data_IF_485692697619
#
_entry.id   IF_485692697619
#
_cell.length_a   1.000
_cell.length_b   1.000
_cell.length_c   1.000
_cell.angle_alpha   90.00
_cell.angle_beta   90.00
_cell.angle_gamma   90.00
#
_symmetry.space_group_name_H-M   'P 1'
#
loop_
_entity.id
_entity.type
_entity.pdbx_description
1 polymer ?
#
# COMPACT_ATOMS: atom_id res chain seq x y z
N UNK A 1 -6.78 -21.98 -24.23
CA UNK A 1 -7.51 -23.66 -24.31
C UNK A 1 -8.35 -23.91 -23.93
N UNK A 2 -8.18 -24.05 -22.42
CA UNK A 2 -9.23 -24.35 -21.21
C UNK A 2 -9.75 -23.65 -20.76
N UNK A 3 -9.66 -22.26 -21.30
CA UNK A 3 -10.76 -20.82 -20.73
C UNK A 3 -11.13 -20.84 -22.06
N UNK A 4 -11.24 -21.10 -22.89
CA UNK A 4 -11.93 -20.71 -24.11
C UNK A 4 -13.36 -21.67 -24.17
N UNK A 5 -13.56 -22.87 -23.18
CA UNK A 5 -14.57 -23.44 -23.41
C UNK A 5 -15.30 -22.40 -22.10
N UNK A 6 -16.66 -22.65 -22.97
CA UNK A 6 -17.60 -21.45 -21.51
C UNK A 6 -17.89 -21.99 -20.32
N UNK A 7 -17.83 -23.95 -20.65
CA UNK A 7 -18.78 -24.41 -19.75
C UNK A 7 -17.90 -24.53 -18.08
N UNK A 8 -16.22 -24.84 -18.83
CA UNK A 8 -15.09 -24.61 -17.99
C UNK A 8 -14.90 -22.94 -17.48
N UNK A 9 -15.47 -22.54 -18.05
CA UNK A 9 -15.03 -20.31 -17.96
C UNK A 9 -15.91 -20.19 -16.68
N UNK A 10 -17.45 -20.71 -16.89
CA UNK A 10 -18.49 -20.62 -16.60
C UNK A 10 -18.32 -21.28 -14.66
N UNK A 11 -17.77 -22.65 -14.60
CA UNK A 11 -17.27 -23.05 -13.43
C UNK A 11 -16.62 -22.72 -12.92
N UNK A 12 -15.47 -22.01 -12.84
CA UNK A 12 -14.02 -21.45 -12.53
C UNK A 12 -14.64 -20.25 -11.90
N UNK A 13 -15.82 -19.10 -12.50
CA UNK A 13 -16.28 -17.99 -12.62
C UNK A 13 -17.17 -17.98 -11.43
N UNK A 14 -17.62 -19.33 -11.22
CA UNK A 14 -18.42 -19.56 -9.97
C UNK A 14 -18.05 -19.69 -8.53
N UNK A 15 -16.98 -20.87 -8.99
CA UNK A 15 -15.93 -20.69 -7.85
C UNK A 15 -15.08 -19.52 -7.26
N UNK A 16 -14.87 -18.66 -8.00
CA UNK A 16 -14.08 -17.56 -7.67
C UNK A 16 -15.48 -16.41 -7.34
N UNK A 17 -16.70 -16.49 -7.37
CA UNK A 17 -17.72 -16.05 -7.20
C UNK A 17 -17.60 -16.13 -5.54
N UNK A 18 -18.11 -17.93 -5.02
CA UNK A 18 -17.93 -17.95 -3.58
C UNK A 18 -17.16 -17.80 -2.98
N UNK A 19 -15.65 -17.88 -3.68
CA UNK A 19 -14.38 -17.90 -3.04
C UNK A 19 -14.14 -16.61 -2.26
N UNK A 20 -14.80 -15.79 -2.97
CA UNK A 20 -14.62 -14.17 -2.62
C UNK A 20 -16.26 -13.50 -2.29
N UNK A 21 -16.71 -14.07 -1.99
CA UNK A 21 -18.48 -13.63 -1.67
C UNK A 21 -19.32 -12.33 -2.91
N UNK A 22 -18.50 -13.31 -4.19
CA UNK A 22 -19.31 -11.99 -4.92
C UNK A 22 -20.70 -11.98 -5.53
N UNK A 23 -21.29 -11.17 -5.79
CA UNK A 23 -22.66 -11.09 -6.35
C UNK A 23 -22.48 -9.81 -7.10
N UNK A 24 -23.31 -9.87 -8.32
CA UNK A 24 -23.48 -8.68 -8.81
C UNK A 24 -25.34 -8.29 -9.45
N UNK A 25 -25.55 -7.29 -9.07
CA UNK A 25 -26.69 -6.54 -9.59
C UNK A 25 -27.51 -7.04 -10.50
N UNK A 26 -26.66 -7.26 -12.00
CA UNK A 26 -27.73 -7.66 -12.79
C UNK A 26 -27.06 -8.57 -13.96
N UNK A 27 -27.58 -9.37 -14.35
CA UNK A 27 -26.80 -10.60 -15.41
C UNK A 27 -26.05 -10.06 -16.13
N UNK A 28 -26.19 -8.72 -16.46
CA UNK A 28 -25.25 -8.06 -17.83
C UNK A 28 -24.16 -7.35 -16.80
N UNK A 29 -24.07 -6.79 -15.83
CA UNK A 29 -22.75 -7.19 -14.91
C UNK A 29 -21.86 -8.18 -14.66
N UNK A 30 -22.54 -9.24 -14.43
CA UNK A 30 -21.69 -10.42 -14.27
C UNK A 30 -21.45 -11.17 -15.28
N UNK A 31 -22.00 -10.77 -16.22
CA UNK A 31 -20.97 -11.26 -18.18
C UNK A 31 -19.81 -10.02 -18.23
N UNK A 32 -20.30 -9.07 -17.93
CA UNK A 32 -19.10 -8.30 -17.83
C UNK A 32 -17.74 -8.63 -16.68
N UNK A 33 -18.29 -8.91 -15.86
CA UNK A 33 -17.42 -9.52 -14.56
C UNK A 33 -16.62 -11.08 -15.25
N UNK A 34 -17.38 -11.85 -16.06
CA UNK A 34 -17.09 -12.79 -15.96
C UNK A 34 -15.64 -13.01 -16.78
N UNK A 35 -15.85 -11.88 -17.98
CA UNK A 35 -15.30 -11.36 -19.22
C UNK A 35 -13.73 -11.14 -18.55
N UNK A 36 -13.63 -10.04 -17.97
CA UNK A 36 -13.08 -9.79 -17.34
C UNK A 36 -11.70 -10.35 -16.56
N UNK A 37 -12.83 -11.18 -15.40
CA UNK A 37 -12.07 -12.52 -15.03
C UNK A 37 -11.50 -13.51 -15.72
N UNK A 38 -11.67 -14.00 -16.82
CA UNK A 38 -11.27 -14.35 -18.06
C UNK A 38 -9.91 -14.04 -18.35
N UNK A 39 -9.64 -12.63 -18.55
CA UNK A 39 -8.52 -12.00 -19.60
C UNK A 39 -7.16 -11.79 -18.10
N UNK A 40 -7.93 -11.54 -16.51
CA UNK A 40 -7.07 -11.33 -15.63
C UNK A 40 -6.61 -12.99 -15.18
N UNK A 41 -7.14 -13.86 -15.51
CA UNK A 41 -7.05 -15.26 -15.38
C UNK A 41 -6.22 -15.88 -16.29
N UNK A 42 -6.00 -15.60 -17.63
CA UNK A 42 -4.93 -15.72 -18.69
C UNK A 42 -3.35 -14.89 -18.44
N UNK A 43 -3.67 -13.45 -17.71
CA UNK A 43 -2.62 -12.61 -17.72
C UNK A 43 -2.06 -13.26 -16.54
N UNK A 44 -2.80 -13.93 -15.59
CA UNK A 44 -1.93 -14.92 -14.43
C UNK A 44 -1.39 -16.21 -14.74
N UNK A 45 -1.56 -16.89 -15.56
CA UNK A 45 -1.16 -18.13 -15.91
C UNK A 45 0.03 -17.92 -16.78
N UNK A 46 -0.43 -17.23 -18.02
CA UNK A 46 0.78 -16.25 -18.76
C UNK A 46 2.17 -15.89 -17.62
N UNK A 47 1.67 -15.13 -17.05
CA UNK A 47 3.26 -14.66 -15.87
C UNK A 47 3.66 -15.80 -15.09
N UNK A 48 2.93 -16.94 -14.28
CA UNK A 48 3.41 -17.69 -14.24
C UNK A 48 4.18 -18.59 -14.88
N UNK A 49 4.01 -18.70 -16.50
CA UNK A 49 4.71 -19.50 -17.09
C UNK A 49 6.16 -19.16 -17.31
N UNK A 50 6.38 -17.43 -16.59
CA UNK A 50 7.46 -16.82 -17.26
C UNK A 50 8.33 -17.08 -15.90
N UNK A 51 7.51 -16.98 -14.63
CA UNK A 51 8.30 -17.25 -13.37
C UNK A 51 8.44 -18.86 -13.42
N UNK A 52 7.85 -19.83 -13.92
CA UNK A 52 8.58 -21.11 -13.73
C UNK A 52 9.61 -21.38 -15.14
N UNK A 53 9.77 -20.27 -15.58
CA UNK A 53 10.68 -20.85 -16.43
C UNK A 53 11.92 -19.94 -15.99
N UNK A 54 11.43 -19.07 -14.67
CA UNK A 54 13.22 -18.22 -14.64
C UNK A 54 13.22 -16.87 -15.08
N UNK A 55 12.40 -16.16 -15.98
CA UNK A 55 12.47 -14.87 -16.82
C UNK A 55 11.05 -14.09 -15.47
N UNK A 56 10.87 -14.32 -15.10
CA UNK A 56 10.18 -13.35 -13.70
C UNK A 56 11.06 -14.02 -12.13
N UNK A 57 10.88 -13.07 -11.22
CA UNK A 57 11.32 -13.07 -10.29
C UNK A 57 10.52 -13.38 -9.18
N UNK A 58 8.72 -12.89 -9.77
CA UNK A 58 7.27 -13.27 -8.99
C UNK A 58 6.71 -14.40 -9.76
N UNK A 59 5.61 -14.78 -8.81
CA UNK A 59 4.25 -15.41 -9.18
C UNK A 59 2.95 -14.16 -8.96
N UNK A 60 1.97 -14.73 -9.79
CA UNK A 60 0.77 -14.33 -9.60
C UNK A 60 -0.31 -15.20 -9.20
N UNK A 61 -1.68 -14.30 -9.04
CA UNK A 61 -2.45 -15.25 -8.55
C UNK A 61 -3.70 -14.44 -8.60
N UNK A 62 -4.86 -15.44 -8.80
CA UNK A 62 -6.24 -15.08 -8.92
C UNK A 62 -6.84 -14.45 -7.58
N UNK A 63 -6.58 -13.14 -7.26
CA UNK A 63 -6.97 -12.32 -6.24
C UNK A 63 -8.76 -12.22 -5.91
N UNK A 64 -9.02 -11.43 -5.13
CA UNK A 64 -10.23 -11.27 -4.85
C UNK A 64 -10.38 -9.70 -5.95
N UNK A 65 -9.63 -9.08 -6.63
CA UNK A 65 -9.71 -8.21 -7.70
C UNK A 65 -9.74 -8.90 -9.17
N UNK A 66 -9.98 -10.24 -9.19
CA UNK A 66 -9.82 -10.78 -10.71
C UNK A 66 -10.78 -10.22 -11.48
N UNK A 67 -12.00 -9.84 -11.30
CA UNK A 67 -13.26 -9.39 -12.14
C UNK A 67 -13.01 -7.80 -11.84
N UNK A 68 -11.93 -7.23 -11.75
CA UNK A 68 -11.85 -5.95 -12.08
C UNK A 68 -10.80 -5.64 -13.05
N UNK A 69 -11.20 -4.19 -13.67
CA UNK A 69 -9.93 -3.53 -14.49
C UNK A 69 -8.79 -2.88 -13.61
N UNK A 70 -7.68 -2.46 -13.85
CA UNK A 70 -6.47 -1.99 -12.87
C UNK A 70 -7.12 -1.16 -12.66
N UNK A 71 -7.77 -0.32 -13.69
CA UNK A 71 -8.23 1.25 -13.78
C UNK A 71 -9.42 1.13 -12.42
N UNK A 72 -10.03 0.44 -12.40
CA UNK A 72 -11.53 -0.26 -11.36
C UNK A 72 -10.94 -0.12 -10.04
N UNK A 73 -9.65 -0.79 -9.99
CA UNK A 73 -8.96 -1.07 -8.60
C UNK A 73 -8.04 0.55 -8.17
N UNK A 74 -7.94 1.43 -9.05
CA UNK A 74 -7.02 2.49 -8.54
C UNK A 74 -8.31 3.06 -7.90
N UNK A 75 -9.32 3.46 -8.91
CA UNK A 75 -10.19 4.07 -9.04
C UNK A 75 -10.82 3.68 -7.50
N UNK A 76 -11.00 2.44 -6.71
CA UNK A 76 -11.77 1.88 -5.88
C UNK A 76 -11.17 2.10 -4.75
N UNK A 77 -9.73 1.41 -5.10
CA UNK A 77 -9.01 0.90 -3.81
C UNK A 77 -7.37 1.38 -3.31
N UNK A 78 -7.93 2.65 -4.17
CA UNK A 78 -6.20 3.31 -3.64
C UNK A 78 -7.18 4.94 -3.50
N UNK A 79 -6.13 5.87 -3.20
CA UNK A 79 -6.73 7.02 -2.91
C UNK A 79 -5.67 8.11 -2.29
N UNK A 80 -4.44 7.92 -2.89
CA UNK A 80 -3.33 8.89 -2.46
C UNK A 80 -3.21 9.43 -4.24
N UNK A 81 -3.07 11.14 -3.69
CA UNK A 81 -2.80 12.16 -4.60
C UNK A 81 -1.86 12.97 -4.41
N UNK A 82 -0.97 13.07 -5.33
CA UNK A 82 0.38 14.12 -5.00
C UNK A 82 -0.22 15.39 -5.05
N UNK A 83 -0.14 15.88 -4.08
CA UNK A 83 -0.23 17.15 -3.72
C UNK A 83 0.90 18.66 -5.08
N UNK A 84 -0.21 19.37 -5.61
CA UNK A 84 0.57 20.33 -6.64
C UNK A 84 1.92 21.00 -5.68
N UNK A 85 1.31 21.76 -4.57
CA UNK A 85 2.25 22.38 -4.22
C UNK A 85 3.53 22.25 -3.55
N UNK A 86 3.66 20.66 -3.43
CA UNK A 86 5.30 20.40 -3.54
C UNK A 86 6.34 20.19 -4.45
N UNK A 87 5.72 20.61 -5.61
CA UNK A 87 6.61 20.78 -6.99
C UNK A 87 7.63 22.68 -6.94
N UNK A 88 6.31 23.53 -6.01
CA UNK A 88 6.91 24.86 -6.01
C UNK A 88 8.06 24.79 -4.89
N UNK A 89 8.37 24.29 -3.75
CA UNK A 89 8.88 24.93 -2.57
C UNK A 89 10.25 24.25 -2.78
N UNK A 90 10.80 23.42 -3.73
CA UNK A 90 12.23 22.58 -3.26
C UNK A 90 12.84 22.59 -4.82
N UNK A 91 12.31 23.73 -5.81
CA UNK A 91 13.24 24.01 -6.69
C UNK A 91 14.16 24.28 -6.04
N UNK A 92 14.76 24.92 -5.24
CA UNK A 92 16.19 25.64 -4.86
C UNK A 92 16.90 24.65 -4.02
N UNK A 93 16.61 23.42 -3.97
CA UNK A 93 17.33 22.57 -2.86
C UNK A 93 17.89 20.97 -3.95
N UNK A 94 17.96 21.44 -4.98
CA UNK A 94 18.52 20.36 -6.01
C UNK A 94 19.90 20.36 -6.01
N UNK A 95 21.01 20.05 -5.30
CA UNK A 95 22.44 19.89 -4.89
C UNK A 95 22.38 18.31 -5.28
N UNK A 96 22.58 18.22 -6.72
CA UNK A 96 22.81 16.56 -7.06
C UNK A 96 23.40 16.29 -6.46
N UNK A 97 23.67 15.23 -5.17
CA UNK A 97 24.21 14.10 -4.65
C UNK A 97 24.75 13.17 -5.64
N UNK A 98 24.68 13.01 -6.53
CA UNK A 98 25.16 12.03 -7.44
C UNK A 98 26.45 11.17 -6.79
N UNK A 99 26.23 10.24 -5.56
CA UNK A 99 26.71 9.49 -5.19
C UNK A 99 25.81 8.53 -5.34
N UNK A 100 26.42 7.52 -6.95
CA UNK A 100 26.83 6.61 -6.97
C UNK A 100 27.43 5.73 -5.71
N UNK A 101 26.94 5.35 -5.24
CA UNK A 101 27.38 4.18 -4.08
C UNK A 101 27.37 3.30 -5.09
N UNK A 102 28.48 2.70 -4.90
CA UNK A 102 28.72 1.35 -5.30
C UNK A 102 28.50 -0.01 -3.90
N UNK A 103 27.09 0.24 -4.08
CA UNK A 103 26.96 -0.16 -2.32
C UNK A 103 26.85 -1.70 -2.83
N UNK A 104 28.20 -2.28 -2.28
CA UNK A 104 28.19 -3.43 -2.12
C UNK A 104 27.03 -4.11 -1.63
N UNK A 105 26.51 -5.57 -2.29
CA UNK A 105 25.17 -6.09 -1.83
C UNK A 105 25.48 -6.21 -0.40
N UNK A 106 23.92 -5.57 -0.08
CA UNK A 106 23.49 -5.24 1.18
C UNK A 106 23.02 -7.05 1.57
N UNK A 107 23.98 -7.82 2.63
CA UNK A 107 23.79 -9.39 2.42
C UNK A 107 22.63 -9.19 4.03
N UNK A 108 22.50 -7.91 4.57
CA UNK A 108 21.47 -7.68 5.79
C UNK A 108 20.12 -7.42 5.37
N UNK A 109 19.31 -8.55 5.77
CA UNK A 109 18.00 -8.29 6.10
C UNK A 109 17.26 -7.62 7.06
N UNK A 110 16.90 -6.59 6.88
CA UNK A 110 16.06 -5.75 8.21
C UNK A 110 14.68 -5.53 7.77
N UNK A 111 13.88 -6.52 8.90
CA UNK A 111 12.76 -6.38 8.99
C UNK A 111 11.77 -6.45 10.40
N UNK A 112 11.13 -5.26 10.28
CA UNK A 112 10.55 -4.66 11.50
C UNK A 112 9.59 -5.85 11.91
N UNK A 113 8.95 -6.76 11.02
CA UNK A 113 7.53 -7.97 11.24
C UNK A 113 8.58 -8.98 12.46
N UNK A 114 9.95 -8.66 12.13
CA UNK A 114 10.50 -9.75 13.45
C UNK A 114 10.80 -9.49 14.91
N UNK A 115 10.36 -7.94 15.05
CA UNK A 115 10.35 -7.22 16.06
C UNK A 115 8.76 -6.69 16.42
N UNK A 116 8.37 -7.17 17.29
CA UNK A 116 6.73 -6.82 17.88
C UNK A 116 5.73 -5.33 17.61
N UNK A 117 6.29 -4.77 17.25
CA UNK A 117 6.23 -3.69 16.78
C UNK A 117 5.11 -3.19 15.63
N UNK A 118 5.35 -4.40 14.64
CA UNK A 118 4.43 -4.26 13.73
C UNK A 118 2.76 -4.73 13.51
N UNK A 119 1.64 -4.25 13.66
CA UNK A 119 0.65 -4.46 13.69
C UNK A 119 -0.13 -5.59 12.58
N UNK A 120 -0.58 -6.37 13.23
CA UNK A 120 -1.25 -7.30 11.90
C UNK A 120 -2.07 -6.35 10.82
N UNK A 121 -2.17 -7.21 9.55
CA UNK A 121 -2.39 -6.67 8.02
C UNK A 121 -3.82 -5.90 8.06
N UNK A 122 -4.27 -5.29 7.58
CA UNK A 122 -5.86 -4.47 8.01
C UNK A 122 -6.35 -4.50 6.29
N UNK A 123 -7.29 -4.69 6.07
CA UNK A 123 -8.53 -4.50 5.08
C UNK A 123 -9.00 -3.11 5.05
N UNK A 124 -8.69 -2.75 3.53
CA UNK A 124 -9.50 -1.26 3.40
C UNK A 124 -10.74 -1.22 2.54
N UNK A 125 -10.77 -2.56 2.07
CA UNK A 125 -11.93 -2.85 1.30
C UNK A 125 -12.36 -1.95 0.06
N UNK A 126 -13.13 -1.45 -0.23
CA UNK A 126 -13.68 -0.40 -1.48
C UNK A 126 -13.87 0.88 -1.06
N UNK A 127 -12.51 1.14 -0.48
CA UNK A 127 -12.95 2.55 0.17
C UNK A 127 -11.42 3.18 -0.62
N UNK A 128 -11.63 4.53 -0.81
CA UNK A 128 -9.75 5.21 -0.92
C UNK A 128 -8.78 5.54 0.22
N UNK A 129 -8.99 4.60 1.18
CA UNK A 129 -8.40 5.08 2.51
C UNK A 129 -7.00 4.77 2.56
N UNK A 130 -6.61 4.35 1.63
CA UNK A 130 -4.78 3.56 1.54
C UNK A 130 -4.07 4.53 2.36
N UNK A 131 -4.07 5.79 2.23
CA UNK A 131 -3.32 6.90 3.02
C UNK A 131 -3.34 6.70 4.78
N UNK A 132 -4.91 6.83 5.32
CA UNK A 132 -5.13 6.80 6.27
C UNK A 132 -4.72 5.68 7.12
N UNK A 133 -5.02 4.25 6.43
CA UNK A 133 -4.13 3.14 6.66
C UNK A 133 -3.15 3.05 7.01
N UNK A 134 -1.45 3.51 6.06
CA UNK A 134 -0.46 3.71 5.93
C UNK A 134 0.03 4.05 7.23
N UNK A 135 -0.84 5.86 7.68
CA UNK A 135 -0.57 6.66 8.73
C UNK A 135 -1.11 6.33 9.93
N UNK A 136 -2.10 5.35 9.89
CA UNK A 136 -1.93 4.58 11.25
C UNK A 136 -1.18 3.43 11.93
N UNK A 137 -0.84 2.73 10.60
CA UNK A 137 0.07 2.33 10.66
C UNK A 137 1.78 2.47 11.07
N UNK A 138 1.87 3.62 10.29
CA UNK A 138 3.15 4.54 10.86
C UNK A 138 3.35 4.75 12.17
N UNK A 139 2.05 5.45 12.74
CA UNK A 139 2.03 5.55 14.64
C UNK A 139 2.13 4.55 15.14
N UNK A 140 1.12 3.40 15.01
CA UNK A 140 1.58 2.54 15.51
C UNK A 140 2.41 1.25 15.86
N UNK A 141 3.19 1.65 14.63
CA UNK A 141 5.06 1.44 14.53
C UNK A 141 5.71 1.98 15.90
N UNK A 142 5.54 3.36 15.06
CA UNK A 142 6.33 4.24 16.38
C UNK A 142 5.98 4.26 17.71
N UNK A 143 4.78 4.30 18.15
CA UNK A 143 4.29 3.71 19.18
C UNK A 143 4.74 2.49 19.70
N UNK A 144 4.67 1.55 19.60
CA UNK A 144 5.20 0.14 19.83
C UNK A 144 6.54 0.24 20.20
N UNK A 145 7.56 1.08 18.98
CA UNK A 145 9.10 0.81 19.43
C UNK A 145 9.08 1.61 20.53
N UNK A 146 8.52 3.40 20.96
CA UNK A 146 8.90 3.99 21.81
C UNK A 146 8.75 2.72 23.61
N UNK A 147 7.95 1.65 23.19
CA UNK A 147 7.89 0.38 24.34
C UNK A 147 6.38 0.51 24.85
N UNK A 148 5.68 1.29 24.03
CA UNK A 148 3.67 1.04 24.63
C UNK A 148 3.42 -0.17 24.15
N UNK A 149 2.12 -0.47 24.36
CA UNK A 149 1.66 -1.52 24.22
C UNK A 149 1.07 -1.69 22.69
N UNK A 150 1.50 -2.59 21.62
CA UNK A 150 0.93 -2.67 20.44
C UNK A 150 -0.59 -2.48 20.53
N UNK A 151 -1.40 -1.49 19.31
CA UNK A 151 -2.41 -1.44 19.38
C UNK A 151 -2.81 -0.74 18.01
N UNK A 152 -3.87 -1.53 17.57
CA UNK A 152 -4.38 -1.32 15.84
C UNK A 152 -5.34 0.81 16.39
N UNK A 153 -4.72 1.20 15.60
CA UNK A 153 -5.36 2.66 15.85
C UNK A 153 -6.29 2.45 14.15
N UNK A 154 -7.26 4.02 14.68
CA UNK A 154 -8.40 4.12 13.92
C UNK A 154 -8.14 4.95 12.18
N UNK A 155 -8.45 4.45 11.12
CA UNK A 155 -8.01 4.48 9.59
C UNK A 155 -9.46 5.54 9.36
N UNK A 156 -10.55 5.26 10.25
CA UNK A 156 -11.82 5.51 10.06
C UNK A 156 -12.10 7.02 11.15
N UNK A 157 -11.00 7.24 11.85
CA UNK A 157 -11.07 8.55 12.51
C UNK A 157 -10.17 9.75 11.16
N UNK A 158 -9.12 9.15 11.14
CA UNK A 158 -8.44 9.82 9.75
C UNK A 158 -9.51 9.99 8.60
N UNK A 159 -10.72 8.98 8.28
CA UNK A 159 -11.34 9.02 7.16
C UNK A 159 -12.52 10.57 7.01
N UNK A 160 -12.54 10.45 8.71
CA UNK A 160 -13.73 11.19 8.84
C UNK A 160 -13.93 12.46 9.26
N UNK A 161 -12.96 12.82 10.39
CA UNK A 161 -12.25 13.36 10.74
C UNK A 161 -11.01 14.98 10.28
N UNK A 162 -10.29 13.59 9.63
CA UNK A 162 -9.25 14.60 8.55
C UNK A 162 -9.73 15.30 7.38
N UNK A 163 -11.00 14.76 6.55
CA UNK A 163 -11.15 15.03 5.73
C UNK A 163 -12.10 16.23 6.02
N UNK A 164 -12.90 16.19 7.66
CA UNK A 164 -13.86 17.17 7.72
C UNK A 164 -13.13 18.60 7.86
N UNK A 165 -11.34 18.67 8.05
CA UNK A 165 -10.90 19.32 8.85
C UNK A 165 -9.70 20.60 7.66
N UNK A 166 -10.60 20.59 6.76
CA UNK A 166 -10.36 21.55 5.28
C UNK A 166 -8.82 21.89 5.01
N UNK A 167 -7.88 20.74 5.50
CA UNK A 167 -6.38 20.73 5.35
C UNK A 167 -6.12 20.04 3.89
N UNK A 168 -7.28 19.11 3.06
CA UNK A 168 -7.42 19.03 2.00
C UNK A 168 -7.40 17.50 1.34
N UNK A 169 -7.34 16.67 2.88
CA UNK A 169 -8.26 15.21 2.53
C UNK A 169 -9.63 14.93 1.90
N UNK A 170 -10.47 14.30 1.29
CA UNK A 170 -11.08 14.03 0.97
C UNK A 170 -11.88 12.64 1.56
N UNK A 171 -11.54 12.29 2.65
CA UNK A 171 -12.47 10.83 2.87
C UNK A 171 -12.11 9.71 2.08
N UNK A 172 -13.00 9.02 1.26
CA UNK A 172 -12.39 7.73 0.86
C UNK A 172 -13.59 7.66 -0.65
N UNK A 173 -14.68 7.89 -0.40
CA UNK A 173 -15.60 7.96 -1.95
C UNK A 173 -15.49 9.53 -1.99
N UNK A 174 -14.44 10.47 -2.20
CA UNK A 174 -13.70 11.71 -2.65
C UNK A 174 -12.58 11.85 -3.09
N UNK A 175 -11.50 10.51 -2.92
CA UNK A 175 -10.71 10.84 -3.86
C UNK A 175 -9.27 10.44 -2.71
N UNK A 176 -9.51 9.92 -1.08
CA UNK A 176 -8.61 9.74 -0.57
C UNK A 176 -7.71 11.13 0.28
N UNK A 177 -6.47 10.69 0.55
CA UNK A 177 -5.81 12.09 1.07
C UNK A 177 -4.42 12.26 0.38
N UNK A 178 -3.47 12.85 1.05
CA UNK A 178 -2.19 12.68 1.04
C UNK A 178 -1.13 12.81 2.52
N UNK A 179 -0.16 12.54 2.67
CA UNK A 179 0.78 12.48 3.47
C UNK A 179 0.30 13.89 4.59
N UNK A 180 0.70 14.78 4.04
CA UNK A 180 1.04 16.42 4.75
C UNK A 180 -0.49 16.76 5.83
N UNK A 181 -1.83 16.80 5.40
CA UNK A 181 -2.81 17.00 5.93
C UNK A 181 -3.13 16.06 6.56
N UNK A 182 -2.35 14.70 6.53
CA UNK A 182 -3.15 13.12 7.25
C UNK A 182 -2.25 13.24 9.03
N UNK A 183 -0.99 14.27 8.43
CA UNK A 183 -0.01 13.96 9.40
C UNK A 183 -0.07 15.11 10.20
N UNK A 184 -0.65 16.33 9.88
CA UNK A 184 -0.70 17.25 10.55
C UNK A 184 -1.85 17.37 11.35
N UNK A 185 -2.73 16.60 10.89
CA UNK A 185 -3.97 16.20 11.08
C UNK A 185 -3.76 15.33 12.96
N UNK A 186 -2.97 14.48 12.36
CA UNK A 186 -2.41 13.54 13.45
C UNK A 186 -1.89 13.91 14.60
N UNK A 187 -0.88 14.96 14.10
CA UNK A 187 0.33 15.61 15.39
C UNK A 187 -1.18 16.69 16.39
N UNK A 188 -2.25 17.31 15.80
CA UNK A 188 -2.89 17.79 16.35
C UNK A 188 -3.72 17.76 17.31
N UNK A 189 -4.65 16.12 16.16
CA UNK A 189 -5.52 15.62 17.25
C UNK A 189 -5.38 14.20 17.93
N UNK A 190 -4.18 12.98 17.39
CA UNK A 190 -3.94 12.10 17.80
C UNK A 190 -4.38 11.33 17.50
N UNK A 191 -4.81 9.74 17.55
CA UNK A 191 -5.67 8.95 17.32
C UNK A 191 -5.93 8.09 18.25
N UNK A 192 -7.63 7.73 17.76
CA UNK A 192 -8.27 6.26 18.96
C UNK A 192 -7.76 5.36 18.67
N UNK A 193 -8.14 3.97 19.21
CA UNK A 193 -8.12 2.88 18.84
C UNK A 193 -9.36 2.13 17.64
N UNK A 194 -8.96 1.22 16.61
CA UNK A 194 -9.86 0.92 15.92
C UNK A 194 -11.04 -0.21 16.70
N UNK A 195 -10.90 -0.25 17.90
CA UNK A 195 -12.11 -0.98 18.92
C UNK A 195 -12.81 -0.05 19.50
N UNK A 196 -12.34 1.57 19.52
CA UNK A 196 -13.73 2.86 20.02
C UNK A 196 -13.75 3.09 18.89
N UNK A 197 -12.91 3.33 17.49
CA UNK A 197 -14.20 4.04 16.31
C UNK A 197 -13.58 2.61 15.16
N UNK A 198 -14.64 2.06 15.36
CA UNK A 198 -14.34 0.91 14.04
C UNK A 198 -14.33 1.46 12.53
N UNK A 199 -13.70 0.69 11.67
CA UNK A 199 -13.45 1.15 10.45
C UNK A 199 -14.85 0.58 9.28
N UNK A 200 -15.32 1.28 9.16
CA UNK A 200 -16.93 0.98 8.47
C UNK A 200 -16.81 0.95 6.76
N UNK A 201 -15.09 1.28 6.06
CA UNK A 201 -15.50 1.52 4.51
C UNK A 201 -15.95 2.08 3.38
N UNK A 202 -16.37 3.36 4.26
CA UNK A 202 -17.58 4.57 3.77
C UNK A 202 -17.04 5.81 4.62
N UNK A 203 -17.35 7.19 4.13
CA UNK A 203 -17.87 8.30 4.47
C UNK A 203 -18.73 8.61 5.34
N UNK A 204 -18.48 8.82 6.63
CA UNK A 204 -19.39 9.45 7.39
C UNK A 204 -18.87 10.65 8.36
N UNK A 205 -19.82 11.07 8.92
CA UNK A 205 -19.09 12.54 9.89
C UNK A 205 -18.83 12.16 10.81
N UNK A 206 -17.24 13.12 11.06
CA UNK A 206 -16.55 12.82 12.40
C UNK A 206 -17.15 12.50 13.84
N UNK A 207 -17.60 10.97 14.78
CA UNK A 207 -17.53 11.55 15.84
C UNK A 207 -16.99 12.28 16.87
N UNK A 208 -16.90 13.17 17.09
CA UNK A 208 -15.94 14.08 18.01
C UNK A 208 -15.64 13.22 19.95
N UNK A 209 -17.00 12.30 20.15
CA UNK A 209 -16.82 11.78 21.33
C UNK A 209 -15.86 10.83 21.12
N UNK A 210 -15.92 9.89 20.30
CA UNK A 210 -14.89 9.02 19.93
C UNK A 210 -13.48 9.56 19.89
N UNK A 211 -13.52 10.30 18.80
CA UNK A 211 -12.12 11.30 18.33
C UNK A 211 -11.58 11.94 19.66
N UNK A 212 -11.98 11.92 20.50
CA UNK A 212 -11.57 12.46 21.87
C UNK A 212 -10.68 11.46 23.04
N UNK A 213 -10.95 10.84 22.33
CA UNK A 213 -10.67 9.51 23.22
C UNK A 213 -9.10 8.55 22.65
N UNK A 214 -7.87 9.93 23.23
CA UNK A 214 -7.15 9.81 22.07
C UNK A 214 -6.08 8.90 22.94
N UNK A 215 -5.62 7.24 22.11
CA UNK A 215 -4.48 6.72 22.63
C UNK A 215 -2.99 7.06 21.90
N UNK A 216 -3.09 7.18 21.05
CA UNK A 216 -1.38 7.61 20.51
C UNK A 216 -1.44 9.06 19.97
N UNK A 217 -0.27 9.77 20.21
CA UNK A 217 0.26 10.50 19.53
C UNK A 217 1.56 10.93 19.01
N UNK A 218 2.07 11.86 17.94
CA UNK A 218 3.24 11.74 17.61
C UNK A 218 3.59 13.45 17.66
N UNK A 219 4.71 13.39 18.47
CA UNK A 219 5.58 14.59 18.68
C UNK A 219 5.59 15.81 16.90
N UNK A 220 5.89 14.62 16.31
CA UNK A 220 6.52 15.08 15.01
C UNK A 220 6.50 14.17 14.20
N UNK A 221 6.24 14.66 12.32
CA UNK A 221 6.43 13.79 11.12
C UNK A 221 7.70 14.39 10.32
N UNK A 222 8.29 13.77 9.38
CA UNK A 222 9.37 14.16 8.33
C UNK A 222 9.19 13.63 7.02
N UNK A 223 9.05 14.37 6.14
CA UNK A 223 9.40 14.18 5.01
C UNK A 223 10.83 13.56 4.58
N UNK A 224 10.80 12.35 4.17
CA UNK A 224 12.34 11.82 3.47
C UNK A 224 12.81 12.20 2.57
N UNK A 225 13.87 12.96 2.50
CA UNK A 225 14.44 14.13 1.52
C UNK A 225 16.17 13.42 1.16
N UNK A 226 16.59 13.80 0.05
CA UNK A 226 16.20 14.43 -0.87
C UNK A 226 15.40 13.36 -1.52
N UNK A 227 14.12 13.26 -2.15
CA UNK A 227 12.55 12.12 -2.86
C UNK A 227 13.50 11.90 -4.21
N UNK A 228 12.93 10.54 -3.98
CA UNK A 228 13.61 9.74 -4.76
C UNK A 228 14.70 8.74 -4.33
N UNK A 229 15.37 9.18 -3.39
CA UNK A 229 16.73 8.55 -2.55
C UNK A 229 16.17 7.43 -1.78
N UNK A 230 16.13 6.23 -2.52
CA UNK A 230 16.26 4.68 -2.12
C UNK A 230 17.49 4.45 -0.81
N UNK A 231 18.76 5.16 -1.22
CA UNK A 231 19.35 5.02 0.25
C UNK A 231 19.20 5.79 1.68
N UNK A 232 18.34 6.91 1.40
CA UNK A 232 18.15 7.53 2.57
C UNK A 232 16.89 6.73 2.96
N UNK A 233 15.61 6.39 2.46
CA UNK A 233 14.74 5.83 2.41
C UNK A 233 15.39 4.32 3.47
N UNK A 234 15.74 3.68 2.81
CA UNK A 234 17.05 2.79 3.60
C UNK A 234 17.72 3.06 4.93
N UNK A 235 18.65 4.04 5.00
CA UNK A 235 18.92 4.32 6.10
C UNK A 235 17.86 4.94 7.08
N UNK A 236 16.05 5.50 6.60
CA UNK A 236 15.27 6.24 7.70
C UNK A 236 14.67 4.75 8.35
N UNK A 237 14.61 3.79 7.81
CA UNK A 237 13.71 2.85 7.76
C UNK A 237 14.94 1.85 8.82
N UNK A 238 15.94 1.84 9.17
CA UNK A 238 16.74 1.17 9.84
C UNK A 238 16.90 2.12 11.26
N UNK A 239 17.31 3.27 11.17
CA UNK A 239 17.35 4.23 12.30
C UNK A 239 16.51 4.80 12.78
N UNK A 240 14.94 4.83 12.41
CA UNK A 240 13.84 5.77 12.90
C UNK A 240 12.43 5.26 12.69
N UNK A 241 12.56 3.68 12.06
CA UNK A 241 11.26 2.71 12.15
C UNK A 241 10.83 2.24 10.59
N UNK A 242 9.71 1.92 10.74
CA UNK A 242 8.88 1.92 8.89
C UNK A 242 8.77 3.41 8.79
N UNK A 243 8.13 3.35 7.73
CA UNK A 243 8.18 4.16 6.60
C UNK A 243 6.81 4.42 5.78
N UNK A 244 6.02 5.28 5.92
CA UNK A 244 4.96 5.88 5.27
C UNK A 244 5.39 6.05 3.81
N UNK A 245 4.38 5.35 2.57
CA UNK A 245 5.59 5.50 1.66
C UNK A 245 4.30 5.54 0.42
N UNK A 246 4.35 6.71 -0.76
CA UNK A 246 3.51 6.14 -1.75
C UNK A 246 4.32 5.56 -2.90
N UNK A 247 3.51 5.14 -3.63
CA UNK A 247 3.97 3.94 -5.12
C UNK A 247 3.30 4.56 -5.86
N UNK A 248 2.73 4.11 -6.93
CA UNK A 248 2.03 3.90 -7.87
C UNK A 248 1.78 2.02 -8.15
N UNK A 249 0.60 1.34 -8.28
CA UNK A 249 -0.34 0.75 -8.33
C UNK A 249 -0.09 0.43 -9.55
N UNK A 250 0.46 -1.16 -10.08
CA UNK A 250 0.88 -1.43 -11.89
C UNK A 250 -0.57 -2.48 -11.69
N UNK A 251 -0.98 -2.92 -13.15
CA UNK A 251 -1.83 -4.65 -13.35
C UNK A 251 -1.00 -5.85 -12.12
N UNK A 252 -0.05 -6.22 -12.61
CA UNK A 252 0.55 -6.90 -12.02
C UNK A 252 0.54 -6.94 -10.61
N UNK A 253 0.60 -5.69 -10.07
CA UNK A 253 0.53 -5.21 -8.22
C UNK A 253 -0.86 -6.01 -7.79
N UNK A 254 -2.16 -5.66 -8.33
CA UNK A 254 -3.06 -5.97 -7.82
C UNK A 254 -3.68 -7.73 -7.91
N UNK A 255 -2.10 -8.34 -8.83
CA UNK A 255 -2.54 -10.00 -9.06
C UNK A 255 -0.97 -10.61 -7.88
N UNK A 256 -0.64 -9.55 -7.28
CA UNK A 256 1.50 -10.21 -6.75
C UNK A 256 0.42 -11.61 -5.99
N UNK A 257 1.45 -12.51 -6.31
CA UNK A 257 1.38 -13.58 -4.78
C UNK A 257 2.94 -13.11 -3.85
N UNK A 258 3.54 -13.69 -4.90
CA UNK A 258 5.02 -13.71 -3.55
C UNK A 258 6.34 -13.74 -4.70
N UNK A 259 7.57 -13.89 -3.68
CA UNK A 259 9.02 -13.65 -4.54
C UNK A 259 8.98 -11.94 -5.02
N UNK A 260 9.97 -11.34 -5.31
CA UNK A 260 10.43 -9.86 -5.92
C UNK A 260 9.48 -9.08 -7.23
N UNK A 261 8.86 -8.59 -6.36
CA UNK A 261 8.02 -7.66 -7.31
C UNK A 261 9.27 -6.89 -8.45
N UNK A 262 8.94 -6.86 -9.79
CA UNK A 262 9.91 -6.09 -10.53
C UNK A 262 9.08 -5.88 -11.99
N UNK A 263 8.02 -5.18 -12.02
CA UNK A 263 7.20 -5.04 -12.88
C UNK A 263 6.86 -3.37 -12.71
N UNK A 264 7.50 -2.88 -14.30
CA UNK A 264 8.31 -1.67 -14.80
C UNK A 264 6.40 -0.42 -14.81
N UNK A 265 6.25 0.57 -13.19
CA UNK A 265 5.48 0.98 -12.86
C UNK A 265 5.03 2.03 -13.80
N UNK A 266 4.23 2.66 -14.58
CA UNK A 266 3.85 3.96 -15.63
C UNK A 266 2.62 4.42 -15.14
N UNK A 267 2.68 5.63 -14.64
CA UNK A 267 1.93 7.00 -13.94
C UNK A 267 2.74 7.38 -12.38
N UNK A 268 1.57 8.18 -12.35
CA UNK A 268 1.82 8.69 -10.53
C UNK A 268 1.22 8.09 -9.72
N UNK A 269 2.01 8.24 -8.72
CA UNK A 269 1.70 7.99 -7.09
C UNK A 269 0.39 7.76 -7.16
N UNK A 270 -0.41 6.73 -6.68
CA UNK A 270 -1.60 6.35 -6.53
C UNK A 270 -2.16 5.64 -5.25
N UNK A 271 -1.05 5.19 -4.75
CA UNK A 271 -1.50 4.27 -3.44
C UNK A 271 -0.49 4.63 -2.24
N UNK A 272 -1.02 4.31 -0.97
CA UNK A 272 0.27 4.97 0.10
C UNK A 272 0.16 3.60 0.95
N UNK A 273 1.36 3.29 1.31
CA UNK A 273 1.88 1.73 1.79
C UNK A 273 2.81 2.00 3.14
N UNK A 274 3.05 0.80 3.83
CA UNK A 274 4.01 0.98 5.11
C UNK A 274 5.36 0.21 4.45
N UNK A 275 6.71 1.01 4.19
CA UNK A 275 7.71 0.11 4.03
C UNK A 275 8.43 -0.02 5.62
N UNK A 276 8.35 -1.35 5.67
CA UNK A 276 8.91 -2.30 7.20
C UNK A 276 9.94 -2.67 7.25
N UNK A 277 10.85 -2.49 6.18
CA UNK A 277 11.91 -3.48 5.74
C UNK A 277 12.73 -3.27 4.44
N UNK A 278 13.95 -4.05 4.54
CA UNK A 278 14.27 -4.39 2.90
C UNK A 278 15.37 -6.00 3.27
N UNK A 279 15.79 -6.14 2.37
CA UNK A 279 16.98 -7.22 1.89
C UNK A 279 17.23 -7.71 0.99
N UNK A 280 18.05 -8.53 0.70
CA UNK A 280 18.26 -9.70 -1.08
C UNK A 280 17.94 -10.65 -1.22
N UNK A 281 17.21 -11.03 -2.12
CA UNK A 281 16.77 -12.02 -2.91
C UNK A 281 17.74 -12.95 -3.33
N UNK A 282 18.75 -13.97 -2.70
CA UNK A 282 19.60 -14.64 -3.27
C UNK A 282 19.48 -15.60 -4.61
N UNK A 283 18.28 -15.89 -4.88
CA UNK A 283 17.82 -16.95 -6.03
C UNK A 283 17.40 -15.81 -7.31
N UNK A 284 17.07 -15.06 -6.89
CA UNK A 284 16.48 -13.67 -8.43
C UNK A 284 17.91 -12.94 -8.05
N UNK A 285 18.28 -12.81 -7.36
CA UNK A 285 19.68 -11.39 -7.46
C UNK A 285 19.18 -10.42 -7.25
N UNK A 286 18.43 -9.83 -6.60
CA UNK A 286 17.67 -8.82 -6.35
C UNK A 286 17.57 -8.44 -4.69
N UNK A 287 17.90 -6.71 -4.84
CA UNK A 287 16.91 -6.05 -3.71
C UNK A 287 16.01 -5.93 -3.58
N UNK A 288 15.52 -5.98 -2.22
CA UNK A 288 13.95 -5.63 -2.01
C UNK A 288 13.61 -4.87 -0.70
N UNK A 289 12.52 -4.30 -1.07
CA UNK A 289 11.84 -3.11 0.30
C UNK A 289 11.02 -4.51 0.65
N UNK A 290 10.82 -4.24 1.77
CA UNK A 290 9.14 -5.02 2.60
C UNK A 290 8.13 -4.20 2.62
N UNK A 291 7.03 -4.22 2.06
CA UNK A 291 6.39 -3.71 2.14
C UNK A 291 4.83 -4.21 2.73
N UNK A 292 4.36 -3.30 3.88
CA UNK A 292 2.76 -4.21 4.38
C UNK A 292 1.89 -3.44 3.33
N UNK A 293 0.87 -4.20 2.30
CA UNK A 293 -0.29 -3.45 2.03
C UNK A 293 -1.47 -3.53 3.15
N UNK A 294 -2.57 -2.89 2.61
CA UNK A 294 -3.60 -2.95 3.17
C UNK A 294 -4.70 -3.35 2.94
N UNK A 295 -4.82 -4.94 1.84
CA UNK A 295 -5.99 -5.44 1.37
C UNK A 295 -5.93 -6.64 1.78
N UNK A 296 -5.96 -6.64 2.82
CA UNK A 296 -6.01 -8.36 3.39
C UNK A 296 -4.89 -8.93 3.64
N UNK A 297 -5.41 -9.80 4.30
CA UNK A 297 -3.85 -10.98 4.38
C UNK A 297 -4.06 -11.86 3.20
N UNK A 298 -4.79 -11.71 2.42
CA UNK A 298 -5.36 -12.64 1.17
C UNK A 298 -4.54 -11.76 -0.12
N UNK A 299 -3.90 -10.88 0.15
CA UNK A 299 -3.01 -10.19 -0.95
C UNK A 299 -1.74 -10.73 -0.32
N UNK A 300 -0.98 -10.68 -1.72
CA UNK A 300 0.28 -11.60 -1.70
C UNK A 300 0.97 -12.16 -1.03
N UNK A 301 1.93 -11.76 -0.17
CA UNK A 301 2.65 -13.14 0.86
C UNK A 301 2.06 -12.47 2.39
N UNK A 302 0.74 -12.91 2.64
CA UNK A 302 0.22 -12.71 4.17
C UNK A 302 -0.27 -11.12 4.02
N UNK A 303 -0.45 -10.36 2.83
CA UNK A 303 -0.41 -9.08 2.52
C UNK A 303 0.59 -8.11 2.54
N UNK A 304 1.69 -8.73 2.03
CA UNK A 304 3.14 -8.50 1.63
C UNK A 304 3.59 -8.61 0.43
N UNK A 305 4.22 -7.50 0.18
CA UNK A 305 4.96 -7.26 -1.18
C UNK A 305 6.27 -7.20 -1.25
N UNK A 306 7.13 -7.83 -1.68
CA UNK A 306 8.52 -7.52 -1.71
C UNK A 306 8.35 -6.96 -3.19
N UNK A 307 8.72 -5.40 -2.92
CA UNK A 307 9.28 -4.73 -4.02
C UNK A 307 10.67 -4.27 -4.40
N UNK A 308 10.73 -4.45 -5.54
CA UNK A 308 12.48 -4.42 -5.98
C UNK A 308 12.92 -3.30 -5.74
N UNK A 309 14.12 -3.14 -4.80
CA UNK A 309 14.88 -1.88 -4.33
C UNK A 309 16.71 -1.40 -5.66
N UNK A 310 16.81 -0.24 -5.47
CA UNK A 310 17.91 -0.04 -6.08
C UNK A 310 17.76 -0.24 -7.46
N UNK A 311 16.66 -0.03 -8.40
CA UNK A 311 15.95 0.10 -9.16
C UNK A 311 15.28 1.19 -9.82
N UNK A 312 15.88 2.18 -9.77
CA UNK A 312 15.83 3.60 -10.35
C UNK A 312 14.15 4.21 -9.61
N UNK A 313 14.38 3.73 -8.15
CA UNK A 313 12.95 4.19 -7.40
C UNK A 313 11.88 3.78 -7.89
N UNK A 314 11.75 2.04 -8.21
CA UNK A 314 10.72 1.88 -9.02
C UNK A 314 9.55 1.92 -8.20
N UNK A 315 8.35 2.29 -8.58
CA UNK A 315 7.21 2.79 -8.82
C UNK A 315 7.05 3.84 -7.86
N UNK A 316 8.28 5.02 -7.69
CA UNK A 316 7.96 6.10 -7.22
C UNK A 316 8.05 5.90 -5.64
N UNK A 317 8.63 4.86 -4.96
CA UNK A 317 8.75 4.71 -3.66
C UNK A 317 9.37 5.50 -2.64
N UNK A 318 10.14 5.90 -3.14
CA UNK A 318 11.10 6.84 -2.51
C UNK A 318 10.57 8.30 -2.87
N UNK A 319 9.31 8.93 -3.63
CA UNK A 319 9.34 9.99 -4.40
C UNK A 319 8.69 10.74 -3.31
N UNK A 320 6.91 9.58 -2.42
CA UNK A 320 6.70 10.64 -1.35
C UNK A 320 6.57 9.45 -0.52
N UNK A 321 7.65 9.90 1.01
CA UNK A 321 7.77 8.85 1.95
C UNK A 321 8.39 9.93 3.24
N UNK A 322 7.57 9.54 4.35
CA UNK A 322 7.54 9.71 5.77
C UNK A 322 7.96 8.81 6.83
N UNK A 323 8.51 9.55 7.60
CA UNK A 323 8.54 9.07 9.30
C UNK A 323 8.15 9.92 9.99
N UNK A 324 8.17 9.36 11.72
CA UNK A 324 7.68 10.19 12.68
C UNK A 324 8.77 10.02 13.86
N UNK A 325 8.20 10.97 14.98
CA UNK A 325 8.56 10.45 16.07
C UNK A 325 7.59 11.11 17.21
#
# INVERSE_FOLDING_TARGET
AALEDEEVLAKKFAEFQTKFQKSYATEEESEKRKLIFKENVLKVFEHNVKAATGRSSYTQHISQFADMTTDEIIAGVTGYFPQQEYRQHNASQQSAANSQSNVGKDSWIYDWRSTHVVTPVQNQGGCGACVYFAAAALIETAWARHGHEAVVLSPQQLNDCAHDDARGNHGCEHGGGTFVPTFDYIKAHGLTSMQNYPYIAKDANCDHNKESQVVARINSWTPITPHGNEEVLRQTIEKNGPAAVAIHVSDGWTKYKQGVFDEPCAGGRNHAVLAVGYGYDGPSNKDYWIVKNQWGTGFGDNGYILMRRNNNNMCDIAGDAVWVD
#
